data_IF_752671689401
#
_entry.id   IF_752671689401
#
_cell.length_a   1.000
_cell.length_b   1.000
_cell.length_c   1.000
_cell.angle_alpha   90.00
_cell.angle_beta   90.00
_cell.angle_gamma   90.00
#
_symmetry.space_group_name_H-M   'P 1'
#
loop_
_entity.id
_entity.type
_entity.pdbx_description
1 polymer ?
#
# COMPACT_ATOMS: atom_id res chain seq x y z
N UNK A 1 -32.55 17.49 9.90
CA UNK A 1 -32.39 16.87 9.21
C UNK A 1 -30.90 15.96 8.90
N UNK A 2 -31.47 14.62 9.39
CA UNK A 2 -30.68 13.43 9.96
C UNK A 2 -29.27 12.78 8.77
N UNK A 3 -28.47 13.71 7.98
CA UNK A 3 -27.66 12.98 7.52
C UNK A 3 -27.37 11.26 7.43
N UNK A 4 -28.03 10.25 6.84
CA UNK A 4 -27.91 8.97 7.21
C UNK A 4 -26.03 8.58 6.75
N UNK A 5 -25.81 8.51 8.15
CA UNK A 5 -24.51 8.16 8.40
C UNK A 5 -23.83 6.55 8.36
N UNK A 6 -23.85 5.96 6.90
CA UNK A 6 -24.22 4.35 7.10
C UNK A 6 -23.07 3.97 8.13
N UNK A 7 -23.68 2.85 9.07
CA UNK A 7 -22.68 2.13 10.05
C UNK A 7 -21.23 1.51 9.38
N UNK A 8 -20.60 1.13 10.46
CA UNK A 8 -19.50 0.36 10.15
C UNK A 8 -19.76 -0.44 9.18
N UNK A 9 -20.61 -1.28 9.74
CA UNK A 9 -21.10 -2.76 9.18
C UNK A 9 -21.70 -2.47 8.14
N UNK A 10 -22.73 -1.78 7.11
CA UNK A 10 -23.35 -1.60 6.28
C UNK A 10 -21.69 -0.86 5.54
N UNK A 11 -21.14 -0.33 5.82
CA UNK A 11 -19.73 -0.01 4.55
C UNK A 11 -18.94 -1.33 4.68
N UNK A 12 -18.62 -1.64 5.45
CA UNK A 12 -18.26 -3.17 4.82
C UNK A 12 -18.71 -4.21 4.05
N UNK A 13 -20.05 -4.33 4.52
CA UNK A 13 -21.10 -4.83 3.75
C UNK A 13 -21.17 -4.55 2.44
N UNK A 14 -21.13 -3.16 2.28
CA UNK A 14 -21.01 -2.75 0.78
C UNK A 14 -20.10 -2.88 -0.29
N UNK A 15 -18.96 -2.96 0.78
CA UNK A 15 -17.67 -3.78 0.22
C UNK A 15 -17.51 -5.18 -0.43
N UNK A 16 -18.28 -6.18 0.73
CA UNK A 16 -18.46 -7.84 0.17
C UNK A 16 -18.81 -7.93 -0.76
N UNK A 17 -19.91 -6.90 -0.99
CA UNK A 17 -20.87 -7.28 -2.02
C UNK A 17 -19.75 -7.01 -3.50
N UNK A 18 -19.48 -5.91 -3.36
CA UNK A 18 -18.24 -5.72 -5.00
C UNK A 18 -17.17 -6.75 -4.73
N UNK A 19 -17.18 -7.24 -5.99
CA UNK A 19 -15.86 -8.35 -6.22
C UNK A 19 -14.73 -7.38 -6.95
N UNK A 20 -14.08 -6.49 -6.30
CA UNK A 20 -13.30 -5.44 -6.52
C UNK A 20 -11.71 -6.24 -6.12
N UNK A 21 -10.80 -6.31 -7.19
CA UNK A 21 -9.68 -6.73 -6.61
C UNK A 21 -8.63 -6.38 -5.25
N UNK A 22 -9.54 -5.58 -4.52
CA UNK A 22 -8.34 -4.66 -3.42
C UNK A 22 -9.46 -4.77 -2.21
N UNK A 23 -9.87 -5.90 -2.18
CA UNK A 23 -11.19 -5.59 -0.72
C UNK A 23 -10.36 -5.87 0.78
N UNK A 24 -9.36 -6.02 0.84
CA UNK A 24 -8.54 -6.31 1.72
C UNK A 24 -8.21 -4.55 2.49
N UNK A 25 -7.39 -3.69 1.35
CA UNK A 25 -7.29 -2.62 1.47
C UNK A 25 -8.30 -1.58 1.51
N UNK A 26 -9.75 -1.84 1.03
CA UNK A 26 -10.73 -0.92 1.08
C UNK A 26 -10.97 -1.47 2.85
N UNK A 27 -11.16 -2.78 3.04
CA UNK A 27 -11.68 -2.80 4.69
C UNK A 27 -10.77 -2.37 5.54
N UNK A 28 -9.19 -2.57 5.37
CA UNK A 28 -8.18 -2.07 6.32
C UNK A 28 -8.88 -0.26 6.60
N UNK A 29 -9.14 -0.10 5.65
CA UNK A 29 -9.01 1.48 5.31
C UNK A 29 -10.43 2.26 6.04
N UNK A 30 -10.96 1.60 5.82
CA UNK A 30 -12.80 1.77 6.54
C UNK A 30 -12.59 1.54 8.01
N UNK A 31 -11.88 0.37 8.77
CA UNK A 31 -11.70 0.03 10.20
C UNK A 31 -10.91 1.43 10.60
N UNK A 32 -9.95 1.96 9.77
CA UNK A 32 -9.04 3.24 10.34
C UNK A 32 -9.71 4.13 10.16
N UNK A 33 -10.65 4.45 9.21
CA UNK A 33 -11.70 5.63 9.15
C UNK A 33 -12.41 5.61 10.64
N UNK A 34 -12.74 4.68 10.71
CA UNK A 34 -13.66 4.30 12.14
C UNK A 34 -12.66 4.74 13.29
N UNK A 35 -11.75 4.23 13.58
CA UNK A 35 -10.60 4.05 14.50
C UNK A 35 -10.01 5.78 14.88
N UNK A 36 -10.29 6.45 13.61
CA UNK A 36 -9.42 7.66 13.41
C UNK A 36 -10.99 8.86 14.03
N UNK A 37 -12.09 8.43 13.74
CA UNK A 37 -13.32 9.14 13.72
C UNK A 37 -13.65 8.81 15.62
N UNK A 38 -13.94 7.51 16.11
CA UNK A 38 -15.02 7.63 17.08
C UNK A 38 -13.93 7.63 18.12
N UNK A 39 -12.57 7.49 18.02
CA UNK A 39 -11.63 7.74 19.13
C UNK A 39 -10.91 8.52 19.36
N UNK A 40 -11.30 9.62 18.66
CA UNK A 40 -10.68 11.07 18.90
C UNK A 40 -9.35 10.82 18.10
N UNK A 41 -8.54 10.23 17.74
CA UNK A 41 -7.23 9.75 17.48
C UNK A 41 -6.70 10.40 16.34
N UNK A 42 -7.47 11.15 15.50
CA UNK A 42 -6.72 11.67 14.24
C UNK A 42 -5.75 13.17 14.91
N UNK A 43 -6.28 13.54 15.82
CA UNK A 43 -5.56 15.19 16.11
C UNK A 43 -4.11 14.41 16.68
N UNK A 44 -4.02 13.21 17.33
CA UNK A 44 -2.44 13.03 17.94
C UNK A 44 -1.59 11.76 16.49
N UNK A 45 -2.56 11.58 15.58
CA UNK A 45 -2.39 10.91 14.58
C UNK A 45 -1.86 11.80 13.65
N UNK A 46 -2.07 13.17 13.30
CA UNK A 46 -1.79 13.81 12.64
C UNK A 46 -0.53 14.72 13.54
N UNK A 47 -0.08 14.85 15.22
CA UNK A 47 0.76 15.42 15.37
C UNK A 47 2.23 14.77 15.58
N UNK A 48 1.87 13.21 15.22
CA UNK A 48 2.70 12.00 15.22
C UNK A 48 3.13 11.78 13.82
N UNK A 49 2.50 12.11 12.79
CA UNK A 49 3.09 11.84 11.78
C UNK A 49 2.89 12.97 10.54
N UNK A 50 2.72 14.25 10.84
CA UNK A 50 2.40 15.29 9.72
C UNK A 50 3.62 15.91 10.76
N UNK A 51 4.29 16.91 9.94
CA UNK A 51 5.04 18.17 10.65
C UNK A 51 4.44 19.07 10.69
N UNK A 52 2.73 18.83 11.28
CA UNK A 52 2.11 20.10 11.77
C UNK A 52 1.58 19.78 12.92
N UNK A 53 2.00 21.13 13.57
CA UNK A 53 1.19 20.98 15.16
C UNK A 53 0.16 21.75 15.17
N UNK A 54 -1.00 20.63 15.23
CA UNK A 54 -2.21 20.93 15.69
C UNK A 54 -2.58 21.25 17.12
N UNK A 55 -3.69 22.29 16.96
CA UNK A 55 -3.55 22.79 18.80
C UNK A 55 -5.41 22.56 18.91
N UNK A 56 -6.18 22.67 18.12
CA UNK A 56 -7.88 22.56 18.36
C UNK A 56 -8.14 22.31 17.30
N UNK A 57 -8.40 20.39 17.10
CA UNK A 57 -8.67 19.89 15.70
C UNK A 57 -10.46 19.77 16.00
N UNK A 58 -11.01 19.80 15.36
CA UNK A 58 -12.45 19.79 15.00
C UNK A 58 -12.52 19.15 13.70
N UNK A 59 -12.96 17.73 13.37
CA UNK A 59 -13.71 16.90 12.40
C UNK A 59 -14.48 17.07 11.81
N UNK A 60 -14.88 17.75 10.76
CA UNK A 60 -16.00 17.91 9.60
C UNK A 60 -16.51 16.91 8.94
N UNK A 61 -15.74 16.20 8.00
CA UNK A 61 -15.87 15.51 7.16
C UNK A 61 -14.90 14.11 7.41
N UNK A 62 -15.23 12.62 7.41
CA UNK A 62 -14.13 11.91 6.70
C UNK A 62 -14.84 10.56 6.26
N UNK A 63 -14.42 10.51 5.20
CA UNK A 63 -15.45 10.04 3.94
C UNK A 63 -14.37 9.04 3.27
N UNK A 64 -14.76 7.95 2.97
CA UNK A 64 -13.65 6.72 2.44
C UNK A 64 -14.08 6.71 1.14
N UNK A 65 -13.32 5.91 0.04
CA UNK A 65 -14.28 5.35 -1.44
C UNK A 65 -14.83 6.66 -2.15
N UNK A 66 -14.61 8.02 -1.85
CA UNK A 66 -14.73 9.26 -2.53
C UNK A 66 -14.35 9.65 -4.23
N UNK A 67 -14.82 9.39 -4.87
CA UNK A 67 -14.46 9.47 -6.51
C UNK A 67 -14.28 11.01 -6.71
N UNK A 68 -13.81 11.48 -7.59
CA UNK A 68 -13.02 12.94 -8.24
C UNK A 68 -13.14 12.67 -9.10
N UNK A 69 -14.09 13.42 -10.31
CA UNK A 69 -14.06 13.56 -11.65
C UNK A 69 -12.55 14.00 -11.76
N UNK A 70 -11.56 13.41 -13.56
CA UNK A 70 -10.35 13.63 -13.87
C UNK A 70 -10.36 15.05 -14.34
N UNK A 71 -9.38 15.77 -13.63
CA UNK A 71 -8.65 16.86 -14.51
C UNK A 71 -8.50 16.61 -16.00
N UNK A 72 -8.37 17.98 -16.82
CA UNK A 72 -7.86 17.65 -18.20
C UNK A 72 -6.57 17.04 -18.44
N UNK A 73 -5.87 16.97 -17.54
CA UNK A 73 -4.47 16.21 -17.82
C UNK A 73 -4.16 15.37 -16.99
N UNK A 74 -5.32 14.46 -16.60
CA UNK A 74 -5.70 13.41 -15.76
C UNK A 74 -6.30 12.37 -17.32
N UNK A 75 -5.80 10.79 -16.98
CA UNK A 75 -6.49 9.85 -17.88
C UNK A 75 -7.69 9.25 -17.68
N UNK A 76 -7.88 9.31 -16.37
CA UNK A 76 -8.92 8.65 -15.26
C UNK A 76 -9.10 9.72 -14.21
N UNK A 77 -9.97 9.22 -13.54
CA UNK A 77 -10.93 9.74 -12.23
C UNK A 77 -9.55 8.92 -10.99
N UNK A 78 -9.96 9.88 -9.73
CA UNK A 78 -9.46 9.66 -8.94
C UNK A 78 -10.06 9.26 -7.40
N UNK A 79 -9.64 7.85 -6.77
CA UNK A 79 -10.57 8.09 -5.89
C UNK A 79 -9.46 7.79 -4.66
N UNK A 80 -8.87 8.87 -3.85
CA UNK A 80 -8.35 8.13 -2.87
C UNK A 80 -9.09 7.60 -1.76
N UNK A 81 -7.87 6.62 -1.37
CA UNK A 81 -9.26 5.87 -0.24
C UNK A 81 -9.46 6.16 0.94
N UNK A 82 -9.37 6.87 1.04
CA UNK A 82 -9.72 8.41 2.46
C UNK A 82 -9.77 9.91 2.35
N UNK A 83 -10.38 10.46 2.37
CA UNK A 83 -10.29 12.27 2.33
C UNK A 83 -11.07 12.50 4.10
N UNK A 84 -10.59 13.71 4.60
CA UNK A 84 -10.80 13.80 5.98
C UNK A 84 -11.11 15.52 5.80
N UNK A 85 -12.03 15.91 6.21
CA UNK A 85 -12.11 17.56 6.17
C UNK A 85 -11.78 17.78 7.90
N UNK A 86 -10.92 18.98 8.55
CA UNK A 86 -11.21 19.24 9.76
C UNK A 86 -10.88 20.73 9.66
N UNK A 87 -11.04 20.92 10.71
CA UNK A 87 -10.34 22.73 11.06
C UNK A 87 -9.13 22.60 12.01
N UNK A 88 -8.53 23.71 11.98
CA UNK A 88 -7.52 23.74 13.25
C UNK A 88 -7.53 25.36 13.72
N UNK A 89 -7.91 26.09 15.11
CA UNK A 89 -8.37 27.06 14.90
C UNK A 89 -9.19 27.90 13.69
N UNK A 90 -10.10 26.70 13.68
CA UNK A 90 -10.78 27.63 12.34
C UNK A 90 -10.23 27.66 10.77
N UNK A 91 -8.89 27.55 10.69
CA UNK A 91 -8.38 27.57 9.49
C UNK A 91 -8.70 25.84 8.87
N UNK A 92 -8.96 25.74 7.90
CA UNK A 92 -9.78 24.90 7.22
C UNK A 92 -8.79 24.01 6.55
N UNK A 93 -8.72 22.65 6.76
CA UNK A 93 -7.88 21.42 6.40
C UNK A 93 -8.67 20.15 5.51
N UNK A 94 -7.86 19.82 4.52
CA UNK A 94 -8.01 18.77 4.07
C UNK A 94 -6.97 17.72 3.48
N UNK A 95 -6.91 16.62 4.04
CA UNK A 95 -6.13 15.35 4.03
C UNK A 95 -6.76 14.30 3.38
N UNK A 96 -5.65 13.73 2.13
CA UNK A 96 -6.03 12.55 1.49
C UNK A 96 -5.02 11.53 2.15
N UNK A 97 -5.73 10.28 1.98
CA UNK A 97 -4.78 9.28 2.60
C UNK A 97 -4.95 8.48 1.31
N UNK A 98 -3.67 7.78 0.64
CA UNK A 98 -3.56 6.55 -0.05
C UNK A 98 -3.01 4.98 1.01
N UNK A 99 -3.33 4.23 0.74
CA UNK A 99 -3.06 3.01 1.83
C UNK A 99 -2.33 1.80 0.63
N UNK A 100 -1.65 0.92 0.97
CA UNK A 100 -0.87 0.02 0.10
C UNK A 100 -0.81 -1.06 0.68
N UNK A 101 -1.65 -1.99 0.55
CA UNK A 101 -1.31 -3.04 0.90
C UNK A 101 -0.21 -4.38 0.24
N UNK A 102 -0.33 -4.18 -1.24
CA UNK A 102 0.09 -5.10 -2.19
C UNK A 102 1.33 -4.16 -3.42
N UNK A 103 1.02 -4.66 -4.23
CA UNK A 103 1.55 -4.22 -5.17
C UNK A 103 1.41 -2.46 -5.95
N UNK A 104 2.81 -1.81 -5.99
CA UNK A 104 2.80 -0.67 -6.35
C UNK A 104 1.63 0.57 -6.93
N UNK A 105 1.47 1.24 -6.33
CA UNK A 105 0.31 2.65 -6.79
C UNK A 105 0.11 2.79 -8.38
N UNK A 106 -1.10 3.08 -8.78
CA UNK A 106 -1.62 3.10 -10.30
C UNK A 106 -0.39 4.35 -10.79
N UNK A 107 -0.19 4.29 -12.27
CA UNK A 107 0.48 4.83 -12.89
C UNK A 107 -0.25 6.81 -11.98
N UNK A 108 0.96 7.37 -11.91
CA UNK A 108 1.25 8.81 -11.22
C UNK A 108 -0.18 8.86 -10.18
N UNK A 109 -0.87 8.03 -9.89
CA UNK A 109 -2.01 8.15 -8.48
C UNK A 109 -1.71 8.93 -7.42
N UNK A 110 -0.37 9.19 -6.93
CA UNK A 110 0.04 10.33 -5.82
C UNK A 110 -0.10 11.23 -6.17
N UNK A 111 -0.03 11.63 -7.17
CA UNK A 111 0.75 12.80 -8.49
C UNK A 111 -1.12 13.38 -8.50
N UNK A 112 -1.66 12.56 -9.20
CA UNK A 112 -3.14 13.37 -9.65
C UNK A 112 -4.12 13.58 -8.33
N UNK A 113 -3.58 12.83 -6.91
CA UNK A 113 -4.14 13.48 -5.55
C UNK A 113 -3.38 14.56 -5.12
N UNK A 114 -2.43 15.27 -5.09
CA UNK A 114 -2.04 16.07 -4.99
C UNK A 114 -2.56 17.68 -6.26
N UNK A 115 -2.92 17.23 -7.49
CA UNK A 115 -3.29 17.74 -8.33
C UNK A 115 -4.83 18.54 -7.92
N UNK A 116 -5.68 17.17 -7.49
CA UNK A 116 -7.13 17.98 -6.47
C UNK A 116 -6.91 18.51 -5.21
N UNK A 117 -5.86 18.52 -4.61
CA UNK A 117 -5.35 18.93 -3.20
C UNK A 117 -5.50 20.31 -3.45
N UNK A 118 -4.62 20.94 -4.65
CA UNK A 118 -4.27 21.74 -4.90
C UNK A 118 -5.81 23.02 -5.31
N UNK A 119 -6.63 22.18 -5.87
CA UNK A 119 -8.13 23.76 -5.58
C UNK A 119 -8.36 23.98 -5.04
N UNK A 120 -8.54 22.99 -3.31
CA UNK A 120 -8.50 23.11 -2.11
C UNK A 120 -7.58 24.26 -1.40
N UNK A 121 -6.42 24.29 -1.99
CA UNK A 121 -5.12 25.16 -1.83
C UNK A 121 -5.63 26.67 -2.10
N UNK A 122 -6.45 26.78 -3.37
CA UNK A 122 -6.83 27.93 -3.92
C UNK A 122 -7.92 28.83 -3.41
N UNK A 123 -8.70 27.72 -2.69
CA UNK A 123 -10.10 28.16 -1.61
C UNK A 123 -9.18 28.43 -0.60
N UNK A 124 -7.93 28.27 -0.03
CA UNK A 124 -7.38 28.93 1.25
C UNK A 124 -7.80 27.87 1.89
N UNK A 125 -7.58 26.52 1.67
CA UNK A 125 -7.38 25.53 2.92
C UNK A 125 -5.85 25.11 2.72
N UNK A 126 -5.83 24.11 3.97
CA UNK A 126 -3.71 23.74 3.95
C UNK A 126 -4.54 22.52 3.91
N UNK A 127 -3.48 21.24 2.81
CA UNK A 127 -3.75 20.70 2.51
C UNK A 127 -2.65 19.15 2.38
N UNK A 128 -2.99 17.95 2.99
CA UNK A 128 -2.04 17.46 3.11
C UNK A 128 -2.56 15.28 1.88
N UNK A 129 -1.27 15.34 1.61
CA UNK A 129 -1.05 13.96 1.23
C UNK A 129 -0.31 12.53 2.22
N UNK A 130 -0.96 11.56 2.71
CA UNK A 130 -0.25 10.78 3.73
C UNK A 130 -0.40 9.23 2.34
N UNK A 131 0.78 8.92 2.43
CA UNK A 131 0.89 7.45 1.92
C UNK A 131 1.08 6.48 2.74
N UNK A 132 0.11 5.26 2.71
CA UNK A 132 0.81 4.33 4.27
C UNK A 132 0.72 3.43 3.21
N UNK A 133 1.65 2.19 3.89
CA UNK A 133 1.89 1.33 2.43
C UNK A 133 3.00 -0.09 3.79
N UNK A 134 2.34 -1.33 3.51
CA UNK A 134 3.05 -2.05 4.35
C UNK A 134 4.59 -2.69 3.96
N UNK A 135 4.67 -2.66 2.73
CA UNK A 135 5.96 -3.07 2.50
C UNK A 135 7.07 -1.65 2.64
N UNK A 136 8.19 -1.42 2.07
CA UNK A 136 9.47 -0.84 1.72
C UNK A 136 8.97 0.28 0.32
N UNK A 137 8.14 1.03 0.12
CA UNK A 137 8.22 1.84 -1.39
C UNK A 137 8.27 3.35 -1.58
N UNK A 138 9.68 3.65 -1.02
CA UNK A 138 9.93 4.97 -1.10
C UNK A 138 9.41 6.26 -2.18
N UNK A 139 8.67 6.81 -2.11
CA UNK A 139 8.15 8.15 -2.91
C UNK A 139 9.03 9.44 -2.74
N UNK A 140 9.40 10.05 -3.70
CA UNK A 140 10.39 11.16 -3.98
C UNK A 140 8.98 12.10 -3.81
N UNK A 141 9.39 13.32 -3.39
CA UNK A 141 8.13 14.48 -2.97
C UNK A 141 8.33 15.21 -4.04
N UNK A 142 9.22 15.09 -5.20
CA UNK A 142 9.46 15.99 -5.98
C UNK A 142 8.38 15.29 -7.43
N UNK A 143 8.80 14.04 -7.23
CA UNK A 143 7.47 13.19 -7.95
C UNK A 143 6.20 13.16 -7.97
N UNK A 144 5.55 13.64 -7.36
CA UNK A 144 4.03 14.10 -6.87
C UNK A 144 3.55 15.72 -6.86
N UNK A 145 4.21 16.52 -5.75
CA UNK A 145 3.97 17.42 -5.60
C UNK A 145 4.79 18.29 -6.88
N UNK A 146 3.75 18.90 -7.52
CA UNK A 146 4.02 19.79 -8.74
C UNK A 146 4.56 21.38 -8.30
N UNK A 147 5.35 21.83 -9.00
CA UNK A 147 6.14 23.10 -8.56
C UNK A 147 4.81 24.49 -7.60
N UNK A 148 5.50 24.57 -6.93
CA UNK A 148 4.37 26.15 -6.33
C UNK A 148 3.16 25.41 -5.46
N UNK A 149 3.23 24.19 -5.13
CA UNK A 149 1.59 23.55 -4.54
C UNK A 149 2.26 23.90 -2.92
N UNK A 150 1.67 24.24 -2.13
CA UNK A 150 2.20 23.90 -0.92
C UNK A 150 1.73 22.33 -0.04
N UNK A 151 0.98 21.62 -1.07
CA UNK A 151 0.50 20.21 -0.24
C UNK A 151 1.53 20.05 0.93
N UNK A 152 1.04 19.23 1.94
CA UNK A 152 2.49 18.49 2.34
C UNK A 152 2.32 16.96 2.05
N UNK A 153 3.64 16.24 1.92
CA UNK A 153 3.25 14.67 1.76
C UNK A 153 3.88 14.59 2.77
N UNK A 154 3.71 13.06 3.20
CA UNK A 154 4.15 12.28 4.35
C UNK A 154 3.82 10.69 3.81
N UNK A 155 5.15 9.87 4.06
CA UNK A 155 5.09 8.56 4.06
C UNK A 155 4.99 8.18 5.50
N UNK A 156 4.08 6.70 5.21
CA UNK A 156 4.52 6.05 6.93
C UNK A 156 4.00 4.77 6.40
N UNK A 157 4.34 3.88 7.12
CA UNK A 157 3.90 2.16 7.35
C UNK A 157 3.37 1.79 7.69
N UNK A 158 2.61 0.72 7.81
CA UNK A 158 1.30 0.69 8.93
C UNK A 158 2.05 -0.20 10.09
N UNK A 159 3.30 -0.64 10.15
CA UNK A 159 4.18 -1.20 11.04
C UNK A 159 4.13 0.08 11.77
N UNK A 160 4.26 1.14 11.66
CA UNK A 160 4.58 2.67 12.54
C UNK A 160 3.27 2.75 13.32
N UNK A 161 2.22 2.79 12.54
CA UNK A 161 0.40 2.75 12.74
C UNK A 161 0.04 1.67 14.01
N UNK A 162 0.64 0.56 13.74
CA UNK A 162 0.24 -0.38 14.84
C UNK A 162 1.05 -0.31 15.48
N UNK A 163 2.66 0.42 16.02
CA UNK A 163 3.04 0.41 17.44
C UNK A 163 2.46 1.72 17.98
N UNK A 164 1.94 2.75 17.34
CA UNK A 164 1.14 4.10 17.64
C UNK A 164 0.14 3.96 18.36
N UNK A 165 -0.67 2.98 17.85
CA UNK A 165 -1.97 2.48 18.59
C UNK A 165 -2.04 1.40 19.57
N UNK A 166 -0.70 0.96 19.45
CA UNK A 166 -0.41 0.53 21.03
C UNK A 166 -0.56 0.97 22.22
N UNK A 167 -0.30 2.35 22.24
CA UNK A 167 -0.30 3.25 23.40
C UNK A 167 -1.95 4.16 23.09
N UNK A 168 -3.18 4.03 22.25
CA UNK A 168 -4.22 4.09 22.28
C UNK A 168 -4.84 3.32 22.46
N UNK A 169 -5.31 2.12 23.73
CA UNK A 169 -5.77 1.47 23.58
C UNK A 169 -6.94 1.19 24.23
N UNK A 170 -8.20 0.98 22.74
CA UNK A 170 -9.31 0.71 23.24
C UNK A 170 -10.46 -0.54 22.51
N UNK A 171 -11.57 -0.90 23.01
CA UNK A 171 -12.23 -2.43 22.35
C UNK A 171 -11.81 -2.33 21.13
N UNK A 172 -12.53 -1.27 20.16
CA UNK A 172 -12.36 -1.51 18.88
C UNK A 172 -10.52 -1.17 18.21
N UNK A 173 -9.77 -0.30 19.01
CA UNK A 173 -8.54 -0.18 18.48
C UNK A 173 -7.90 -1.75 18.73
N UNK A 174 -8.16 -2.85 20.29
CA UNK A 174 -7.93 -4.17 20.25
C UNK A 174 -8.19 -4.77 18.97
N UNK A 175 -8.81 -4.57 18.76
CA UNK A 175 -9.70 -5.78 17.69
C UNK A 175 -9.17 -4.87 16.70
N UNK A 176 -8.50 -3.95 15.71
CA UNK A 176 -8.25 -3.15 15.30
C UNK A 176 -6.65 -3.91 15.09
N UNK A 177 -6.22 -4.12 15.96
CA UNK A 177 -4.36 -4.49 16.13
C UNK A 177 -4.48 -5.97 16.15
N UNK A 178 -5.41 -6.47 16.40
CA UNK A 178 -5.85 -8.36 16.45
C UNK A 178 -5.59 -8.35 14.37
N UNK A 179 -6.48 -7.87 13.93
CA UNK A 179 -6.88 -7.48 13.05
C UNK A 179 -5.39 -7.39 11.95
N UNK A 180 -4.82 -6.60 12.39
CA UNK A 180 -3.70 -6.04 11.81
C UNK A 180 -2.35 -6.79 11.96
N UNK A 181 -2.17 -7.46 13.03
CA UNK A 181 -1.43 -9.11 13.30
C UNK A 181 -1.64 -10.52 12.52
N UNK A 182 -2.84 -10.34 12.27
CA UNK A 182 -4.01 -11.74 11.21
C UNK A 182 -3.06 -11.47 9.18
N UNK A 183 -3.12 -9.98 9.01
CA UNK A 183 -2.60 -9.59 7.81
C UNK A 183 -1.09 -9.09 7.78
N UNK A 184 -0.14 -9.16 9.47
CA UNK A 184 1.08 -9.04 8.73
C UNK A 184 1.29 -7.52 9.07
N UNK A 185 0.63 -6.54 9.40
CA UNK A 185 0.94 -5.47 9.84
C UNK A 185 1.85 -4.97 10.69
N UNK A 186 1.79 -5.43 11.25
CA UNK A 186 3.02 -5.40 12.76
C UNK A 186 4.39 -6.01 12.18
N UNK A 187 4.79 -5.78 11.08
CA UNK A 187 6.14 -6.73 10.61
C UNK A 187 7.16 -5.50 11.09
N UNK A 188 8.17 -5.56 12.09
CA UNK A 188 9.54 -5.58 12.62
C UNK A 188 10.24 -4.83 11.67
N UNK A 189 11.34 -3.88 11.92
CA UNK A 189 12.71 -3.73 11.11
C UNK A 189 13.68 -4.68 11.76
N UNK A 190 13.05 -5.91 12.40
CA UNK A 190 13.90 -6.55 13.44
C UNK A 190 14.10 -7.72 12.64
N UNK A 191 15.01 -9.18 12.10
CA UNK A 191 15.34 -9.87 11.86
C UNK A 191 14.84 -11.17 12.92
N UNK A 192 13.49 -12.28 12.80
CA UNK A 192 14.13 -13.14 13.58
C UNK A 192 14.45 -14.25 13.58
N UNK A 193 15.17 -15.12 14.22
CA UNK A 193 16.00 -16.16 14.10
C UNK A 193 15.87 -16.92 12.71
N UNK A 194 14.45 -17.04 12.37
CA UNK A 194 14.01 -18.32 11.15
C UNK A 194 14.85 -17.49 10.27
N UNK A 195 14.55 -15.99 9.87
CA UNK A 195 14.68 -14.94 9.16
C UNK A 195 16.60 -14.92 9.13
N UNK A 196 17.21 -15.10 10.31
CA UNK A 196 18.55 -15.54 10.61
C UNK A 196 18.77 -16.69 9.53
N UNK A 197 18.41 -17.01 10.50
CA UNK A 197 18.91 -18.57 9.23
C UNK A 197 18.88 -18.92 7.55
N UNK A 198 17.51 -18.94 7.97
CA UNK A 198 17.33 -18.51 5.83
C UNK A 198 18.26 -17.64 5.10
N UNK A 199 18.94 -16.72 5.77
CA UNK A 199 19.66 -15.94 4.95
C UNK A 199 20.79 -16.48 5.07
N UNK A 200 21.24 -17.04 5.96
CA UNK A 200 22.73 -17.80 6.41
C UNK A 200 23.24 -19.13 5.18
N UNK A 201 21.68 -19.46 5.23
CA UNK A 201 21.87 -20.74 4.19
C UNK A 201 21.15 -20.41 2.72
N UNK A 202 21.14 -19.21 2.45
CA UNK A 202 20.36 -18.64 1.20
C UNK A 202 21.25 -19.55 0.01
N UNK A 203 23.02 -19.65 0.19
CA UNK A 203 23.16 -19.97 -1.00
C UNK A 203 23.15 -21.61 -1.17
N UNK A 204 23.06 -22.43 -0.19
CA UNK A 204 22.60 -23.93 -0.18
C UNK A 204 21.18 -23.79 -0.96
N UNK A 205 20.42 -22.66 -0.92
CA UNK A 205 19.04 -23.11 -0.79
C UNK A 205 18.75 -22.72 -2.37
N UNK A 206 19.66 -22.00 -3.13
CA UNK A 206 19.89 -21.41 -4.29
C UNK A 206 20.68 -22.34 -5.09
N UNK A 207 21.63 -23.18 -4.68
CA UNK A 207 22.00 -24.30 -5.22
C UNK A 207 21.22 -25.22 -5.87
N UNK A 208 20.51 -25.80 -4.06
CA UNK A 208 19.47 -26.25 -4.53
C UNK A 208 18.43 -25.90 -6.18
N UNK A 209 18.08 -25.22 -5.84
CA UNK A 209 17.48 -24.65 -7.21
C UNK A 209 18.01 -24.85 -8.58
N UNK A 210 19.08 -24.53 -8.22
CA UNK A 210 20.10 -24.35 -9.80
C UNK A 210 19.59 -25.65 -10.25
N UNK A 211 20.48 -27.14 -9.34
CA UNK A 211 20.60 -28.24 -9.20
C UNK A 211 19.17 -29.27 -9.44
N UNK A 212 18.14 -28.60 -9.45
CA UNK A 212 16.75 -29.19 -10.03
C UNK A 212 16.09 -28.62 -11.21
N UNK A 213 17.00 -27.66 -11.72
CA UNK A 213 16.80 -27.07 -12.84
C UNK A 213 18.08 -27.09 -14.34
N UNK A 214 19.30 -27.95 -13.56
CA UNK A 214 20.08 -27.86 -14.43
C UNK A 214 20.11 -29.68 -14.39
N UNK A 215 21.18 -30.18 -15.72
CA UNK A 215 21.08 -31.48 -16.19
C UNK A 215 19.71 -31.42 -17.01
N UNK A 216 18.83 -32.83 -16.57
CA UNK A 216 18.15 -33.49 -17.34
C UNK A 216 16.93 -32.58 -17.85
N UNK A 217 16.76 -31.59 -16.57
CA UNK A 217 15.55 -30.51 -16.94
C UNK A 217 15.99 -29.98 -17.99
N UNK A 218 16.78 -28.97 -18.49
CA UNK A 218 17.36 -28.20 -18.80
C UNK A 218 17.58 -28.85 -20.10
N UNK A 219 18.16 -30.41 -20.32
CA UNK A 219 18.03 -31.29 -21.68
C UNK A 219 17.36 -31.60 -22.35
N UNK A 220 15.99 -31.23 -21.49
CA UNK A 220 14.82 -32.08 -22.16
C UNK A 220 13.98 -30.68 -22.64
N UNK A 221 14.01 -29.31 -21.86
CA UNK A 221 13.72 -28.42 -22.40
C UNK A 221 14.25 -27.22 -23.84
N UNK A 222 15.90 -27.87 -23.43
CA UNK A 222 16.38 -27.36 -25.06
C UNK A 222 16.43 -28.43 -25.45
N UNK A 223 15.94 -29.61 -25.33
CA UNK A 223 15.40 -30.83 -26.75
C UNK A 223 14.77 -30.43 -27.57
N UNK A 224 13.13 -30.02 -26.35
CA UNK A 224 11.89 -29.42 -26.63
C UNK A 224 11.60 -28.65 -28.10
N UNK A 225 12.79 -27.17 -27.48
CA UNK A 225 12.54 -25.97 -28.14
C UNK A 225 13.54 -25.78 -28.44
N UNK A 226 14.59 -26.62 -28.78
CA UNK A 226 16.03 -26.46 -30.10
C UNK A 226 16.33 -25.40 -29.51
N UNK A 227 16.86 -24.94 -28.61
CA UNK A 227 17.41 -23.21 -28.00
C UNK A 227 17.97 -23.43 -26.53
N UNK A 228 18.94 -23.06 -26.64
CA UNK A 228 19.49 -23.16 -25.32
C UNK A 228 18.94 -22.24 -24.04
N UNK A 229 19.08 -22.59 -22.68
CA UNK A 229 18.33 -22.00 -21.85
C UNK A 229 19.30 -21.39 -21.01
N UNK A 230 18.87 -20.00 -20.11
CA UNK A 230 19.88 -19.16 -19.78
C UNK A 230 18.86 -18.72 -17.82
N UNK A 231 19.68 -17.92 -17.32
CA UNK A 231 19.34 -17.87 -16.63
C UNK A 231 18.57 -16.39 -16.73
N UNK A 232 17.49 -15.96 -16.24
CA UNK A 232 16.99 -14.45 -15.94
C UNK A 232 17.97 -13.76 -14.50
N UNK A 233 17.71 -12.95 -14.20
CA UNK A 233 18.27 -12.03 -13.08
C UNK A 233 17.14 -12.86 -11.67
N UNK A 234 17.54 -14.45 -11.18
CA UNK A 234 16.89 -14.57 -10.74
C UNK A 234 16.43 -14.10 -9.04
N UNK A 235 17.50 -13.17 -8.54
CA UNK A 235 17.48 -12.20 -7.02
C UNK A 235 16.19 -11.42 -7.99
N UNK A 236 16.25 -10.82 -8.61
CA UNK A 236 15.17 -9.57 -9.16
C UNK A 236 13.55 -10.39 -9.67
N UNK A 237 13.66 -11.61 -9.53
CA UNK A 237 12.81 -12.43 -10.31
C UNK A 237 12.09 -12.93 -8.86
N UNK A 238 12.72 -13.61 -7.56
CA UNK A 238 12.43 -14.08 -6.36
C UNK A 238 11.36 -12.34 -5.50
N UNK A 239 12.32 -11.50 -5.43
CA UNK A 239 11.97 -9.97 -5.13
C UNK A 239 10.85 -9.44 -5.48
N UNK A 240 10.31 -9.39 -6.85
CA UNK A 240 9.21 -9.22 -7.63
C UNK A 240 7.93 -9.67 -8.19
N UNK A 241 8.11 -10.60 -8.20
CA UNK A 241 7.61 -11.78 -8.49
C UNK A 241 7.42 -13.13 -8.48
N UNK A 242 7.86 -13.40 -6.99
CA UNK A 242 7.79 -14.49 -5.88
C UNK A 242 7.85 -15.53 -6.53
N UNK A 243 9.33 -15.72 -7.90
CA UNK A 243 9.50 -16.98 -8.66
C UNK A 243 11.05 -17.39 -8.63
N UNK A 244 11.42 -18.29 -9.76
CA UNK A 244 12.94 -18.34 -9.52
C UNK A 244 12.86 -19.68 -11.03
N UNK A 245 13.32 -18.59 -12.15
CA UNK A 245 13.08 -19.49 -13.89
C UNK A 245 14.59 -19.47 -14.47
N UNK A 246 14.59 -20.36 -15.29
CA UNK A 246 15.00 -20.14 -16.29
C UNK A 246 14.78 -19.72 -17.64
N UNK A 247 15.03 -19.23 -18.28
CA UNK A 247 14.64 -18.86 -19.44
C UNK A 247 14.76 -19.96 -21.14
N UNK A 248 13.65 -19.98 -21.70
CA UNK A 248 14.40 -20.20 -23.58
C UNK A 248 13.87 -19.42 -24.76
N UNK A 249 14.79 -18.23 -24.68
CA UNK A 249 14.54 -17.27 -25.82
C UNK A 249 13.99 -18.07 -27.02
N UNK A 250 13.34 -17.95 -27.93
CA UNK A 250 12.69 -18.37 -28.81
C UNK A 250 12.73 -16.92 -29.91
N UNK A 251 13.17 -17.54 -31.69
CA UNK A 251 13.33 -16.18 -32.26
C UNK A 251 12.35 -15.34 -32.80
N UNK A 252 11.26 -15.82 -32.26
CA UNK A 252 9.67 -15.48 -32.67
C UNK A 252 9.21 -14.15 -31.33
N UNK A 253 9.99 -13.76 -30.52
CA UNK A 253 9.44 -12.82 -29.36
C UNK A 253 8.91 -13.75 -28.81
N UNK A 254 8.73 -15.19 -28.64
CA UNK A 254 8.38 -16.00 -27.63
C UNK A 254 9.91 -16.39 -26.83
N UNK A 255 9.20 -16.79 -25.29
CA UNK A 255 9.69 -17.35 -24.36
C UNK A 255 9.37 -18.28 -23.70
N UNK A 256 10.24 -19.57 -23.00
CA UNK A 256 9.48 -20.32 -22.65
C UNK A 256 10.18 -20.10 -20.98
N UNK A 257 9.69 -19.99 -19.41
CA UNK A 257 10.16 -19.77 -18.59
C UNK A 257 10.01 -21.27 -17.92
N UNK A 258 10.62 -21.93 -17.23
CA UNK A 258 10.55 -23.21 -16.31
C UNK A 258 11.24 -23.29 -14.56
N UNK A 259 10.75 -23.22 -13.92
CA UNK A 259 11.14 -22.85 -12.46
C UNK A 259 10.21 -23.40 -11.23
N UNK A 260 10.40 -22.35 -10.45
CA UNK A 260 10.10 -22.73 -9.15
C UNK A 260 8.71 -21.18 -9.22
N UNK A 261 7.55 -21.45 -8.91
CA UNK A 261 6.83 -20.43 -8.19
C UNK A 261 6.65 -20.71 -6.75
N UNK A 262 6.81 -19.66 -5.79
CA UNK A 262 6.65 -19.46 -4.42
C UNK A 262 5.22 -18.88 -4.06
N UNK A 263 4.26 -19.96 -3.41
CA UNK A 263 3.12 -19.65 -2.98
C UNK A 263 2.63 -20.09 -1.41
N UNK A 264 2.31 -19.33 -1.10
CA UNK A 264 1.47 -19.10 0.37
C UNK A 264 0.39 -20.41 0.64
N UNK A 265 0.49 -20.96 -0.35
CA UNK A 265 -0.37 -22.29 -0.30
C UNK A 265 0.40 -23.23 -0.51
N UNK A 266 0.70 -24.42 0.68
CA UNK A 266 0.67 -25.56 0.81
C UNK A 266 -0.50 -26.52 0.01
#
# INVERSE_FOLDING_TARGET
MLFGVNSLFKRLYHLLCNSDRNQQEDYLTEIFAEVLSKEGLLHDFMNTYSEIKLSQLSIREITTQKTYAKQEDHHTDSRPDMMIRFSDNGNPHVLFIENKLGTGEGNIQLKRYADHLRSYELDGCQTHLIYITKLHDPKQKKDIISSGANTSFHQIRWFQIYNWLKDHRSELVNLFLEYMEEIQLNDSRRFVPQDIYAIQHMERLVRMMDACLEGRVEEIVTTLFNRSTGWTNRFDQLKKHNRYMKLNAQANLTEVNFGFYMTDNE
#
